data_IF_118909363840
#
_entry.id   IF_118909363840
#
_cell.length_a   1.000
_cell.length_b   1.000
_cell.length_c   1.000
_cell.angle_alpha   90.00
_cell.angle_beta   90.00
_cell.angle_gamma   90.00
#
_symmetry.space_group_name_H-M   'P 1'
#
loop_
_entity.id
_entity.type
_entity.pdbx_description
1 polymer ?
#
# COMPACT_ATOMS: atom_id res chain seq x y z
N UNK A 1 21.65 60.98 -5.88
CA UNK A 1 21.01 60.45 -4.30
C UNK A 1 20.08 59.08 -4.61
N UNK A 2 19.86 58.52 -4.87
CA UNK A 2 20.36 57.56 -3.60
C UNK A 2 19.42 58.17 -2.25
N UNK A 3 18.26 57.62 -1.84
CA UNK A 3 18.40 56.39 -1.28
C UNK A 3 16.99 55.90 -1.16
N UNK A 4 16.58 54.14 -1.65
CA UNK A 4 15.95 53.46 -0.80
C UNK A 4 14.65 53.31 -0.54
N UNK A 5 14.10 52.05 -0.55
CA UNK A 5 12.79 51.25 0.39
C UNK A 5 11.78 51.43 -0.28
N UNK A 6 11.12 50.44 -1.18
CA UNK A 6 10.47 49.09 0.24
C UNK A 6 10.47 47.86 -0.82
N UNK A 7 11.15 46.79 -0.07
CA UNK A 7 10.75 45.47 -0.99
C UNK A 7 9.29 44.83 -0.34
N UNK A 8 8.71 44.76 -1.33
CA UNK A 8 7.51 43.99 -1.03
C UNK A 8 7.99 42.51 -1.87
N UNK A 9 8.30 41.63 -0.66
CA UNK A 9 8.04 40.06 -0.97
C UNK A 9 6.90 39.13 -1.48
N UNK A 10 6.79 38.77 -2.55
CA UNK A 10 5.97 37.44 -2.55
C UNK A 10 6.31 36.64 -3.28
N UNK A 11 6.69 35.09 -2.66
CA UNK A 11 6.31 33.85 -3.06
C UNK A 11 6.81 33.27 -4.71
N UNK A 12 7.87 32.87 -4.87
CA UNK A 12 7.95 31.78 -5.91
C UNK A 12 6.58 30.63 -4.83
N UNK A 13 6.25 30.26 -5.83
CA UNK A 13 5.20 28.79 -5.81
C UNK A 13 5.21 28.44 -7.15
N UNK A 14 6.27 27.54 -7.26
CA UNK A 14 6.33 26.55 -8.19
C UNK A 14 5.65 25.58 -7.95
N UNK A 15 4.43 25.36 -8.33
CA UNK A 15 3.75 24.29 -8.52
C UNK A 15 4.62 23.27 -8.96
N UNK A 16 5.53 22.16 -8.03
CA UNK A 16 5.79 21.02 -8.35
C UNK A 16 4.91 20.41 -8.54
N UNK A 17 4.53 19.84 -9.36
CA UNK A 17 3.68 18.65 -9.28
C UNK A 17 3.77 17.74 -8.59
N UNK A 18 3.50 17.60 -7.06
CA UNK A 18 3.96 16.54 -6.19
C UNK A 18 3.85 15.43 -6.87
N UNK A 19 5.07 14.91 -6.73
CA UNK A 19 5.29 13.19 -6.74
C UNK A 19 4.26 13.28 -5.88
N UNK A 20 2.75 12.07 -6.27
CA UNK A 20 1.89 11.67 -5.31
C UNK A 20 2.19 10.74 -4.87
N UNK A 21 3.40 10.57 -3.99
CA UNK A 21 4.34 9.10 -3.56
C UNK A 21 3.54 9.23 -1.70
N UNK A 22 2.87 8.69 -1.43
CA UNK A 22 3.16 9.05 0.37
C UNK A 22 2.04 9.49 1.09
N UNK A 23 0.81 9.21 0.34
CA UNK A 23 -0.31 8.89 1.10
C UNK A 23 -0.91 7.51 1.59
N UNK A 24 -0.70 6.49 -0.12
CA UNK A 24 -1.52 5.21 -0.17
C UNK A 24 -0.54 3.88 0.79
N UNK A 25 0.86 4.22 0.85
CA UNK A 25 2.20 3.84 1.09
C UNK A 25 1.84 2.67 2.39
N UNK A 26 1.43 1.82 2.64
CA UNK A 26 0.77 1.10 3.82
C UNK A 26 2.18 0.31 4.33
N UNK A 27 2.88 -1.24 3.55
CA UNK A 27 3.60 -1.88 3.58
C UNK A 27 5.14 -1.66 3.54
N UNK A 28 5.64 -1.17 2.83
CA UNK A 28 6.59 -0.58 2.44
C UNK A 28 7.11 0.92 1.54
N UNK A 29 7.60 1.79 2.01
CA UNK A 29 8.21 2.71 1.25
C UNK A 29 9.47 3.54 1.72
N UNK A 30 10.46 3.64 0.44
CA UNK A 30 11.46 3.49 0.32
C UNK A 30 12.04 4.47 1.46
N UNK A 31 12.69 3.54 2.41
CA UNK A 31 13.38 4.07 3.78
C UNK A 31 13.00 4.64 5.07
N UNK A 32 11.73 4.37 5.24
CA UNK A 32 10.66 4.08 6.41
C UNK A 32 10.06 2.96 6.83
N UNK A 33 9.80 2.74 7.95
CA UNK A 33 9.78 1.37 8.78
C UNK A 33 8.13 2.11 8.77
N UNK A 34 7.28 0.88 8.28
CA UNK A 34 5.78 1.04 8.06
C UNK A 34 5.49 0.84 8.76
N UNK A 35 4.00 1.73 8.96
CA UNK A 35 3.03 2.18 9.75
C UNK A 35 1.65 0.45 9.82
N UNK A 36 2.29 -0.39 8.90
CA UNK A 36 1.77 -1.25 8.60
C UNK A 36 1.94 -2.65 9.68
N UNK A 37 2.99 -2.25 10.07
CA UNK A 37 3.43 -3.43 10.91
C UNK A 37 3.66 -2.98 12.50
N UNK A 38 2.45 -1.39 12.45
CA UNK A 38 3.23 -1.13 14.10
C UNK A 38 1.69 -1.59 14.50
N UNK A 39 1.42 -2.83 15.66
CA UNK A 39 0.28 -3.06 16.38
C UNK A 39 -0.28 -1.86 16.90
N UNK A 40 0.32 -0.48 16.90
CA UNK A 40 -0.75 0.54 17.51
C UNK A 40 -0.94 1.11 16.23
N UNK A 41 -0.93 1.17 14.55
CA UNK A 41 -1.21 2.05 13.55
C UNK A 41 -2.03 2.36 13.52
N UNK A 42 -2.36 3.32 13.05
CA UNK A 42 -4.12 3.56 12.39
C UNK A 42 -4.72 3.15 11.06
N UNK A 43 -3.15 2.61 10.51
CA UNK A 43 -3.30 2.14 8.96
C UNK A 43 -2.27 0.76 8.82
N UNK A 44 -2.98 -0.35 9.98
CA UNK A 44 -1.55 -1.16 10.47
C UNK A 44 -2.67 -2.44 10.13
N UNK A 45 -1.81 -3.47 9.24
CA UNK A 45 -2.08 -4.79 8.43
C UNK A 45 -2.29 -5.67 10.52
N UNK A 46 -1.31 -5.28 11.39
CA UNK A 46 -1.38 -5.95 12.65
C UNK A 46 -2.15 -5.37 14.10
N UNK A 47 -2.67 -4.00 13.75
CA UNK A 47 -3.75 -3.07 14.39
C UNK A 47 -4.98 -3.60 14.36
N UNK A 48 -5.55 -5.15 14.98
CA UNK A 48 -6.81 -5.23 14.85
C UNK A 48 -8.17 -3.69 15.23
N UNK A 49 -7.86 -2.76 15.58
CA UNK A 49 -8.66 -2.00 15.69
C UNK A 49 -8.49 -1.12 14.16
N UNK A 50 -7.35 -1.33 13.53
CA UNK A 50 -7.63 -0.50 12.34
C UNK A 50 -8.32 -0.91 11.20
N UNK A 51 -9.03 0.12 10.28
CA UNK A 51 -9.72 -0.54 8.80
C UNK A 51 -9.08 -1.68 8.23
N UNK A 52 -7.06 -1.73 8.16
CA UNK A 52 -6.94 -2.66 7.47
C UNK A 52 -6.63 -4.08 8.13
N UNK A 53 -6.32 -3.99 9.43
CA UNK A 53 -5.95 -5.38 10.49
C UNK A 53 -7.40 -5.29 10.98
N UNK A 54 -8.58 -4.98 11.05
CA UNK A 54 -9.25 -5.76 11.90
C UNK A 54 -10.13 -6.96 11.46
N UNK A 55 -10.57 -7.96 11.84
CA UNK A 55 -11.32 -9.15 11.40
C UNK A 55 -12.96 -8.63 10.88
N UNK A 56 -12.93 -7.22 11.17
CA UNK A 56 -14.57 -6.98 10.32
C UNK A 56 -14.82 -6.07 9.32
N UNK A 57 -13.31 -5.00 9.06
CA UNK A 57 -13.24 -4.24 8.55
C UNK A 57 -13.21 -4.86 6.98
N UNK A 58 -14.21 -3.89 6.02
CA UNK A 58 -14.35 -4.46 4.60
C UNK A 58 -12.66 -4.03 3.82
N UNK A 59 -12.13 -3.17 4.22
CA UNK A 59 -10.86 -3.06 4.12
C UNK A 59 -10.07 -3.81 4.14
N UNK A 60 -10.23 -4.35 5.02
CA UNK A 60 -8.91 -5.35 5.96
C UNK A 60 -8.15 -6.53 5.37
N UNK A 61 -7.05 -6.69 5.41
CA UNK A 61 -6.14 -7.87 4.89
C UNK A 61 -6.43 -8.92 5.98
N UNK A 62 -6.96 -9.32 7.14
CA UNK A 62 -7.42 -10.07 8.12
C UNK A 62 -8.84 -10.19 7.94
N UNK A 63 -9.90 -9.73 7.17
CA UNK A 63 -10.80 -10.36 7.14
C UNK A 63 -11.05 -11.00 6.08
N UNK A 64 -11.53 -12.68 5.73
CA UNK A 64 -11.40 -12.94 5.20
C UNK A 64 -13.08 -12.79 3.76
N UNK A 65 -14.13 -11.78 4.17
CA UNK A 65 -14.98 -11.08 3.79
C UNK A 65 -14.70 -9.77 3.16
N UNK A 66 -13.55 -9.29 3.66
CA UNK A 66 -13.56 -8.23 2.82
C UNK A 66 -14.13 -7.68 1.32
N UNK A 67 -14.50 -7.48 1.05
CA UNK A 67 -14.62 -6.71 -0.71
C UNK A 67 -13.66 -5.63 -1.01
N UNK A 68 -12.75 -5.13 0.13
CA UNK A 68 -12.15 -4.08 -0.68
C UNK A 68 -10.73 -4.22 0.22
N UNK A 69 -9.89 -5.49 0.11
CA UNK A 69 -8.95 -5.82 0.57
C UNK A 69 -7.56 -5.52 -0.11
N UNK A 70 -7.01 -4.41 0.77
CA UNK A 70 -5.60 -3.62 0.35
C UNK A 70 -4.91 -4.69 -1.29
N UNK A 71 -5.02 -4.01 -2.26
CA UNK A 71 -4.42 -4.53 -3.65
C UNK A 71 -2.99 -3.94 -3.59
N UNK A 72 -2.03 -5.13 -3.76
CA UNK A 72 -0.36 -5.11 -4.05
C UNK A 72 0.02 -4.61 -5.13
N UNK A 73 0.80 -4.00 -5.22
CA UNK A 73 1.63 -3.54 -6.69
C UNK A 73 3.32 -3.30 -6.16
N UNK A 74 3.97 -3.47 -7.33
CA UNK A 74 5.19 -3.27 -7.71
C UNK A 74 5.78 -1.96 -7.32
N UNK A 75 6.93 -1.75 -7.48
CA UNK A 75 7.52 -0.67 -7.95
C UNK A 75 7.24 0.10 -9.78
N UNK A 76 7.02 -0.78 -10.82
CA UNK A 76 6.69 -0.35 -11.65
C UNK A 76 4.92 -0.04 -11.89
N UNK A 77 4.50 -0.29 -10.74
CA UNK A 77 3.09 -0.23 -10.49
C UNK A 77 2.03 -1.63 -10.87
N UNK A 78 3.12 -2.61 -11.47
CA UNK A 78 2.02 -3.90 -11.90
C UNK A 78 1.20 -4.13 -10.45
N UNK A 79 0.01 -4.95 -10.72
CA UNK A 79 -0.98 -5.55 -10.11
C UNK A 79 -0.16 -6.94 -9.46
N UNK A 80 0.08 -7.15 -8.53
CA UNK A 80 0.83 -8.25 -7.74
C UNK A 80 -0.73 -9.24 -6.79
N UNK A 81 -2.01 -8.93 -7.00
CA UNK A 81 -3.19 -9.33 -6.31
C UNK A 81 -3.53 -8.79 -5.18
N UNK A 82 -4.64 -9.03 -4.48
CA UNK A 82 -4.92 -8.41 -2.97
C UNK A 82 -4.40 -9.35 -1.69
N UNK A 83 -3.82 -8.62 -0.91
CA UNK A 83 -3.47 -8.80 0.64
C UNK A 83 -4.77 -8.92 1.13
N UNK A 84 -5.00 -10.47 1.06
CA UNK A 84 -6.67 -11.02 1.74
C UNK A 84 -5.95 -12.37 2.45
N UNK A 85 -6.66 -12.28 3.34
CA UNK A 85 -6.79 -13.71 4.10
C UNK A 85 -7.45 -15.05 3.53
N UNK A 86 -8.51 -14.32 2.40
CA UNK A 86 -9.77 -15.33 1.57
C UNK A 86 -9.49 -16.02 1.03
N UNK A 87 -8.98 -17.31 0.86
CA UNK A 87 -8.27 -18.77 0.06
C UNK A 87 -9.35 -18.97 -0.77
N UNK A 88 -11.06 -17.95 -1.04
CA UNK A 88 -11.56 -18.59 -1.97
C UNK A 88 -11.42 -17.58 -2.91
N UNK A 89 -10.96 -16.07 -2.88
CA UNK A 89 -10.98 -15.40 -3.83
C UNK A 89 -9.84 -15.69 -5.06
N UNK A 90 -9.76 -15.50 -6.35
CA UNK A 90 -9.13 -15.62 -7.12
C UNK A 90 -7.63 -14.59 -7.54
N UNK A 91 -8.04 -13.32 -6.61
CA UNK A 91 -6.88 -12.45 -6.59
C UNK A 91 -6.38 -12.51 -5.37
N UNK A 92 -6.76 -12.97 -4.04
CA UNK A 92 -5.93 -13.01 -3.03
C UNK A 92 -4.46 -13.30 -3.08
N UNK A 93 -3.75 -13.04 -2.44
CA UNK A 93 -2.62 -13.34 -1.76
C UNK A 93 -2.60 -14.71 -0.57
N UNK A 94 -3.82 -15.39 -0.22
CA UNK A 94 -3.65 -16.59 0.82
C UNK A 94 -4.50 -17.53 -0.07
N UNK A 95 -5.09 -17.13 -1.13
CA UNK A 95 -5.35 -18.13 -2.07
C UNK A 95 -4.64 -19.36 -2.89
N UNK A 96 -4.14 -20.56 -2.49
CA UNK A 96 -3.07 -21.52 -2.74
C UNK A 96 -3.30 -21.97 -4.00
N UNK A 97 -4.51 -21.94 -4.85
CA UNK A 97 -4.77 -21.99 -6.40
C UNK A 97 -4.98 -20.98 -7.20
N UNK A 98 -4.87 -19.78 -6.66
CA UNK A 98 -4.66 -18.43 -7.37
C UNK A 98 -3.63 -18.10 -7.86
N UNK A 99 -4.34 -17.21 -8.73
CA UNK A 99 -2.69 -16.54 -9.27
C UNK A 99 -1.66 -15.98 -8.89
N UNK A 100 -2.21 -14.90 -7.83
CA UNK A 100 -1.07 -14.26 -7.06
C UNK A 100 -0.67 -14.90 -5.58
N UNK A 101 -1.43 -16.04 -5.14
CA UNK A 101 -1.24 -16.83 -4.24
C UNK A 101 -0.37 -18.09 -3.64
N UNK A 102 -0.73 -18.73 -5.01
CA UNK A 102 -0.25 -20.01 -5.39
C UNK A 102 1.54 -20.21 -5.11
N UNK A 103 1.99 -21.19 -4.83
CA UNK A 103 3.48 -21.11 -4.75
C UNK A 103 3.75 -21.50 -5.89
N UNK A 104 3.06 -22.29 -6.86
CA UNK A 104 3.07 -22.10 -8.32
C UNK A 104 3.34 -21.59 -9.60
N UNK A 105 2.59 -20.28 -9.07
CA UNK A 105 2.42 -19.51 -10.03
C UNK A 105 3.46 -17.93 -10.36
N UNK A 106 4.03 -17.95 -11.35
CA UNK A 106 5.53 -16.90 -12.00
C UNK A 106 4.63 -15.80 -11.09
N UNK A 107 3.66 -14.86 -10.96
CA UNK A 107 3.42 -14.04 -10.92
C UNK A 107 3.13 -13.66 -9.22
N UNK A 108 2.87 -15.19 -8.66
CA UNK A 108 2.94 -14.71 -7.36
C UNK A 108 3.60 -14.55 -6.16
N UNK A 109 3.19 -13.90 -5.07
CA UNK A 109 4.20 -13.27 -3.95
C UNK A 109 4.95 -14.66 -3.67
N UNK A 110 3.80 -16.04 -3.17
CA UNK A 110 4.37 -16.71 -2.29
C UNK A 110 5.48 -17.82 -3.32
N UNK A 111 5.47 -17.45 -4.44
CA UNK A 111 6.18 -18.54 -5.08
C UNK A 111 7.76 -18.19 -5.07
N UNK A 112 8.19 -19.71 -4.41
CA UNK A 112 9.97 -19.41 -3.47
C UNK A 112 10.74 -19.49 -5.20
N UNK A 113 10.65 -19.93 -5.83
CA UNK A 113 11.45 -19.73 -7.38
C UNK A 113 10.86 -18.36 -8.30
N UNK A 114 9.94 -17.90 -7.74
CA UNK A 114 9.83 -16.97 -8.67
C UNK A 114 11.29 -15.49 -7.71
N UNK A 115 11.55 -14.51 -9.29
CA UNK A 115 12.42 -13.81 -8.34
C UNK A 115 11.25 -12.56 -7.44
N UNK A 116 11.90 -11.99 -6.19
CA UNK A 116 11.47 -11.48 -5.22
C UNK A 116 11.47 -9.81 -5.35
N UNK A 117 10.13 -9.71 -5.76
CA UNK A 117 10.22 -7.79 -6.27
C UNK A 117 9.98 -7.30 -4.75
N UNK A 118 10.12 -6.31 -4.33
CA UNK A 118 9.58 -5.26 -3.35
C UNK A 118 7.96 -5.25 -3.97
N UNK A 119 7.23 -5.41 -3.03
CA UNK A 119 5.75 -5.24 -3.23
C UNK A 119 5.09 -4.01 -2.10
N UNK A 120 4.18 -3.72 -2.19
CA UNK A 120 3.09 -2.46 -1.79
C UNK A 120 1.79 -2.63 -1.53
N UNK A 121 1.31 -2.39 -0.56
CA UNK A 121 -0.10 -2.15 -0.19
C UNK A 121 -0.41 -1.04 -0.34
N UNK A 122 -1.79 -0.93 -1.12
CA UNK A 122 -1.93 0.26 -1.51
C UNK A 122 -4.01 -0.11 -1.11
N UNK A 123 -4.24 0.64 -0.68
CA UNK A 123 -5.74 0.84 -0.10
C UNK A 123 -6.34 0.77 -1.38
N UNK A 124 -7.55 -0.12 -1.06
CA UNK A 124 -8.79 0.03 -2.70
C UNK A 124 -9.61 1.36 -2.49
N UNK A 125 -9.04 2.27 -3.03
CA UNK A 125 -9.88 3.20 -3.09
C UNK A 125 -11.21 3.16 -4.10
N UNK A 126 -12.13 3.90 -3.73
CA UNK A 126 -13.94 4.00 -4.52
C UNK A 126 -13.95 4.33 -5.71
#
# INVERSE_FOLDING_TARGET
>A
MRIVALAVLAALATTGAQAQISQNCVINCMGRPSQATNPYGANSVTNPYSPMGSPYSNTSATNPYATRAPTLVDQNGQYRGNLSTNPYDPNSTSNPYGRYGSPYSPDSVNNPYAPKVPVYAVPKDD
#
